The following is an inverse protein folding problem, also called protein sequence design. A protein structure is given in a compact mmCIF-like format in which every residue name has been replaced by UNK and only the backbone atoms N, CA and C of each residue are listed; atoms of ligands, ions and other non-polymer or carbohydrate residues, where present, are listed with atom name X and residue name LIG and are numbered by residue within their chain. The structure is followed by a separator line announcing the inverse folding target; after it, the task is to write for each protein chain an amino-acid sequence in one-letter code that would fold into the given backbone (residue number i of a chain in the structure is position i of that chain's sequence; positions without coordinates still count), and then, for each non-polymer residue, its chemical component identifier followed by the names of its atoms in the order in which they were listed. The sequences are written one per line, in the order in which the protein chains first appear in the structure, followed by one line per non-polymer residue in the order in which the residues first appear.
data_IF_366877910129
#
_entry.id   IF_366877910129
#
_cell.length_a   1.000
_cell.length_b   1.000
_cell.length_c   1.000
_cell.angle_alpha   90.00
_cell.angle_beta   90.00
_cell.angle_gamma   90.00
#
_symmetry.space_group_name_H-M   'P 1'
#
loop_
_entity.id
_entity.type
_entity.pdbx_description
1 polymer ?
#
# COMPACT_ATOMS: atom_id res chain seq x y z
N UNK A 1 -12.81 -30.69 -48.72
CA UNK A 1 -14.35 -30.16 -48.42
C UNK A 1 -14.63 -29.20 -47.60
N UNK A 2 -14.15 -28.93 -46.22
CA UNK A 2 -13.80 -28.01 -45.28
C UNK A 2 -13.19 -26.74 -45.63
N UNK A 3 -12.11 -26.58 -47.07
CA UNK A 3 -12.41 -25.40 -47.66
C UNK A 3 -12.79 -24.34 -48.56
N UNK A 4 -14.09 -25.12 -48.94
CA UNK A 4 -14.63 -24.97 -49.72
C UNK A 4 -16.00 -23.56 -49.16
N UNK A 5 -16.21 -24.08 -47.90
CA UNK A 5 -17.38 -23.64 -47.01
C UNK A 5 -17.16 -23.18 -45.59
N UNK A 6 -15.60 -23.07 -45.13
CA UNK A 6 -15.81 -22.55 -44.09
C UNK A 6 -14.03 -21.57 -44.38
N UNK A 7 -13.98 -20.67 -45.13
CA UNK A 7 -12.56 -19.77 -45.20
C UNK A 7 -11.75 -19.86 -44.07
N UNK A 8 -12.78 -19.25 -43.22
CA UNK A 8 -12.41 -18.38 -41.85
C UNK A 8 -12.01 -19.61 -40.70
N UNK A 9 -12.41 -20.42 -40.59
CA UNK A 9 -11.63 -21.89 -39.89
C UNK A 9 -10.71 -22.07 -40.42
N UNK A 10 -9.66 -21.89 -41.53
CA UNK A 10 -8.56 -22.18 -42.18
C UNK A 10 -7.66 -22.20 -41.30
N UNK A 11 -6.23 -22.61 -40.81
CA UNK A 11 -5.29 -22.90 -40.16
C UNK A 11 -4.44 -21.82 -40.34
N UNK A 12 -4.58 -20.78 -39.86
CA UNK A 12 -3.31 -19.24 -40.31
C UNK A 12 -2.00 -20.20 -40.95
N UNK A 13 -1.78 -18.81 -41.75
CA UNK A 13 -0.23 -19.77 -42.73
C UNK A 13 0.78 -19.93 -41.58
N UNK A 14 1.50 -21.01 -41.31
CA UNK A 14 2.36 -20.94 -40.41
C UNK A 14 3.83 -20.07 -40.61
N UNK A 15 4.38 -19.20 -39.57
CA UNK A 15 4.86 -18.38 -39.86
C UNK A 15 6.61 -18.82 -40.79
N UNK A 16 6.42 -18.25 -41.75
CA UNK A 16 7.73 -19.25 -42.55
C UNK A 16 8.98 -18.99 -42.05
N UNK A 17 9.26 -20.26 -41.77
CA UNK A 17 11.17 -20.86 -41.58
C UNK A 17 11.85 -20.00 -41.93
N UNK A 18 12.56 -18.81 -41.07
CA UNK A 18 13.34 -18.54 -41.95
C UNK A 18 13.53 -16.78 -41.13
N UNK A 19 12.31 -16.26 -40.33
CA UNK A 19 12.63 -14.99 -39.58
C UNK A 19 13.12 -15.21 -38.18
N UNK A 20 14.16 -14.44 -37.90
CA UNK A 20 14.95 -14.33 -36.43
C UNK A 20 13.74 -14.04 -35.70
N UNK A 21 13.90 -15.28 -34.81
CA UNK A 21 13.16 -14.98 -33.49
C UNK A 21 13.10 -13.64 -33.10
N UNK A 22 11.73 -13.25 -32.36
CA UNK A 22 11.79 -11.83 -31.54
C UNK A 22 12.82 -11.89 -30.39
N UNK A 23 13.58 -11.12 -30.07
CA UNK A 23 14.13 -11.60 -29.35
C UNK A 23 13.69 -11.84 -28.27
N UNK A 24 13.51 -12.39 -26.46
CA UNK A 24 12.95 -12.55 -25.57
C UNK A 24 12.53 -11.15 -25.34
N UNK A 25 11.03 -10.56 -25.22
CA UNK A 25 10.85 -9.66 -24.71
C UNK A 25 11.58 -9.25 -23.17
N UNK A 26 11.79 -8.43 -22.93
CA UNK A 26 12.82 -7.86 -21.34
C UNK A 26 11.94 -8.26 -20.83
N UNK A 27 11.83 -9.07 -19.55
CA UNK A 27 11.15 -9.63 -18.88
C UNK A 27 10.59 -8.19 -17.85
N UNK A 28 8.81 -8.29 -17.89
CA UNK A 28 8.10 -7.19 -17.86
C UNK A 28 8.49 -6.93 -16.10
N UNK A 29 9.04 -5.56 -15.65
CA UNK A 29 9.39 -5.61 -14.53
C UNK A 29 8.17 -5.99 -13.27
N UNK A 30 8.16 -6.87 -12.76
CA UNK A 30 7.15 -7.17 -11.78
C UNK A 30 6.46 -6.40 -11.07
N UNK A 31 5.35 -5.90 -11.33
CA UNK A 31 4.47 -5.17 -9.95
C UNK A 31 4.86 -5.32 -8.36
N UNK A 32 5.76 -4.61 -7.88
CA UNK A 32 5.99 -5.31 -6.41
C UNK A 32 5.17 -3.61 -5.53
N UNK A 33 4.03 -4.37 -4.92
CA UNK A 33 2.94 -3.66 -3.85
C UNK A 33 4.05 -3.16 -2.77
N UNK A 34 4.84 -3.58 -2.34
CA UNK A 34 5.20 -3.06 -0.97
C UNK A 34 6.15 -1.47 -1.82
N UNK A 35 6.81 -1.56 -3.06
CA UNK A 35 7.49 -0.42 -3.10
C UNK A 35 6.19 0.89 -3.61
N UNK A 36 5.36 0.19 -4.21
CA UNK A 36 4.01 0.98 -4.62
C UNK A 36 3.66 1.84 -3.30
N UNK A 37 3.35 0.95 -2.69
CA UNK A 37 2.81 1.30 -1.17
C UNK A 37 3.78 2.41 -0.65
N UNK A 38 5.07 2.16 -0.35
CA UNK A 38 5.85 3.26 0.11
C UNK A 38 5.76 4.54 -0.46
N UNK A 39 6.15 4.28 -1.43
CA UNK A 39 5.73 5.80 -2.48
C UNK A 39 4.33 6.25 -2.10
N UNK A 40 3.35 5.40 -1.78
CA UNK A 40 2.09 6.42 -1.69
C UNK A 40 2.40 6.80 -0.30
N UNK A 41 2.90 6.31 0.94
CA UNK A 41 2.84 6.82 2.28
C UNK A 41 3.75 7.91 2.27
N UNK A 42 5.03 7.93 1.62
CA UNK A 42 5.75 9.01 1.25
C UNK A 42 5.23 10.75 0.99
N UNK A 43 4.68 10.41 0.02
CA UNK A 43 3.93 11.40 -0.67
C UNK A 43 2.74 11.80 0.53
N UNK A 44 1.78 11.04 0.67
CA UNK A 44 0.83 11.30 1.72
C UNK A 44 1.09 12.36 3.03
N UNK A 45 2.15 11.52 3.60
CA UNK A 45 2.47 12.37 4.43
C UNK A 45 3.41 13.88 4.01
N UNK A 46 4.20 13.88 3.15
CA UNK A 46 4.43 15.31 2.18
C UNK A 46 2.98 15.97 2.12
N UNK A 47 2.11 15.82 1.81
CA UNK A 47 0.91 16.97 1.81
C UNK A 47 0.30 16.83 3.17
N UNK A 48 0.19 15.69 3.63
CA UNK A 48 -0.69 16.01 4.99
C UNK A 48 0.57 17.10 6.22
N UNK A 49 1.93 17.02 6.04
CA UNK A 49 2.73 18.03 6.54
C UNK A 49 2.34 19.49 6.22
N UNK A 50 2.19 19.42 5.37
CA UNK A 50 1.78 20.69 4.30
C UNK A 50 0.26 21.34 4.77
N UNK A 51 -0.71 20.66 5.21
CA UNK A 51 -1.87 20.70 5.37
C UNK A 51 -2.98 20.41 4.58
N UNK A 52 -2.38 19.56 3.02
CA UNK A 52 -3.31 19.37 2.24
C UNK A 52 -3.85 17.85 2.30
N UNK A 53 -5.02 18.71 2.90
CA UNK A 53 -5.53 16.92 3.49
C UNK A 53 -6.01 16.86 2.32
N UNK A 54 -7.32 17.14 1.21
CA UNK A 54 -7.93 16.79 -0.23
C UNK A 54 -7.03 16.62 -0.80
N UNK A 55 -5.92 16.78 -0.98
CA UNK A 55 -4.87 16.54 -2.13
C UNK A 55 -4.31 14.87 -1.22
N UNK A 56 -4.16 14.81 -0.22
CA UNK A 56 -3.41 13.74 0.30
C UNK A 56 -4.77 12.48 0.27
N UNK A 57 -5.80 12.94 0.12
CA UNK A 57 -7.12 11.83 -0.03
C UNK A 57 -7.25 11.41 -1.53
N UNK A 58 -7.38 12.63 -2.67
CA UNK A 58 -7.02 12.33 -3.76
C UNK A 58 -6.05 11.40 -4.22
N UNK A 59 -4.92 11.95 -3.82
CA UNK A 59 -3.68 11.02 -4.59
C UNK A 59 -4.05 9.32 -3.97
N UNK A 60 -4.29 9.40 -2.54
CA UNK A 60 -4.69 7.49 -1.98
C UNK A 60 -5.59 7.06 -2.91
N UNK A 61 -6.13 8.02 -3.16
CA UNK A 61 -7.51 7.10 -4.04
C UNK A 61 -7.24 7.04 -5.95
N UNK A 62 -6.80 7.75 -6.72
CA UNK A 62 -5.90 7.70 -7.71
C UNK A 62 -4.70 6.40 -7.74
N UNK A 63 -3.93 6.16 -6.09
CA UNK A 63 -2.95 5.14 -6.28
C UNK A 63 -3.41 3.65 -6.12
N UNK A 64 -4.94 3.49 -5.30
CA UNK A 64 -5.21 2.46 -5.17
C UNK A 64 -5.89 2.14 -5.79
N UNK A 65 -6.06 3.27 -7.51
CA UNK A 65 -7.02 2.39 -8.52
C UNK A 65 -6.11 1.87 -9.13
N UNK A 66 -4.75 3.03 -9.78
CA UNK A 66 -3.48 2.39 -9.64
C UNK A 66 -3.18 0.63 -9.48
N UNK A 67 -2.73 0.67 -8.22
CA UNK A 67 -2.62 -0.60 -8.03
C UNK A 67 -3.41 -2.14 -8.19
N UNK A 68 -4.83 -1.55 -8.06
CA UNK A 68 -5.74 -2.25 -8.57
C UNK A 68 -5.62 -2.85 -9.80
N UNK A 69 -5.48 -1.79 -10.78
CA UNK A 69 -5.49 -2.04 -12.29
C UNK A 69 -4.12 -2.61 -12.28
N UNK A 70 -3.26 -2.53 -11.98
CA UNK A 70 -1.69 -2.42 -12.63
C UNK A 70 -1.23 -4.04 -11.95
N UNK A 71 -1.45 -3.91 -10.32
CA UNK A 71 -1.19 -5.17 -9.63
C UNK A 71 -2.13 -6.35 -9.47
N UNK A 72 -3.27 -6.17 -10.20
CA UNK A 72 -4.42 -7.55 -9.74
C UNK A 72 -5.30 -7.32 -8.62
N UNK A 73 -4.71 -6.55 -7.54
CA UNK A 73 -5.08 -6.71 -5.88
C UNK A 73 -6.29 -6.13 -5.30
N UNK A 74 -7.04 -6.81 -4.97
CA UNK A 74 -8.75 -5.83 -4.00
C UNK A 74 -8.31 -5.43 -3.03
N UNK A 75 -8.02 -3.50 -3.63
CA UNK A 75 -7.67 -2.70 -2.24
C UNK A 75 -9.34 -1.90 -1.95
N UNK A 76 -9.94 -2.00 -1.38
CA UNK A 76 -11.09 -1.76 -1.41
C UNK A 76 -11.40 0.09 -0.61
N UNK A 77 -10.02 0.19 0.01
CA UNK A 77 -9.98 2.02 0.77
C UNK A 77 -8.44 1.79 1.07
N UNK A 78 -7.87 3.18 0.55
CA UNK A 78 -6.68 3.32 1.00
C UNK A 78 -6.66 4.62 1.54
N UNK A 79 -6.49 4.69 3.07
CA UNK A 79 -6.40 5.97 3.82
C UNK A 79 -5.09 6.24 4.83
N UNK A 80 -5.11 6.69 5.64
CA UNK A 80 -4.13 7.17 6.79
C UNK A 80 -4.35 5.78 7.52
N UNK A 81 -5.46 5.28 7.98
CA UNK A 81 -5.44 4.12 8.83
C UNK A 81 -4.94 2.83 8.04
N UNK A 82 -5.14 2.91 7.29
CA UNK A 82 -4.23 1.59 6.28
C UNK A 82 -3.12 1.57 6.46
N UNK A 83 -2.32 2.60 6.56
CA UNK A 83 -0.73 2.42 6.65
C UNK A 83 -0.59 2.43 8.04
N UNK A 84 -1.24 2.67 9.03
CA UNK A 84 -1.24 2.48 10.53
C UNK A 84 -0.97 1.13 10.86
N UNK A 85 -2.11 0.26 9.93
CA UNK A 85 -1.63 -0.99 10.35
C UNK A 85 -0.39 -2.12 10.08
N UNK A 86 -0.59 -1.01 8.36
CA UNK A 86 0.07 -1.80 7.81
C UNK A 86 1.68 -1.65 7.66
N UNK A 87 2.18 -0.67 8.35
CA UNK A 87 3.63 0.16 8.38
C UNK A 87 4.79 -0.26 7.88
N UNK A 88 4.69 -1.84 7.81
CA UNK A 88 5.79 -2.22 7.40
C UNK A 88 6.02 -2.33 6.15
N UNK A 89 5.13 -1.74 4.99
CA UNK A 89 5.97 -1.73 3.98
C UNK A 89 7.37 -1.24 3.44
N UNK A 90 7.60 -0.71 4.42
CA UNK A 90 8.90 0.25 4.08
C UNK A 90 10.19 -0.59 4.75
N UNK A 91 10.15 -1.90 5.04
CA UNK A 91 10.91 -2.51 4.93
C UNK A 91 10.68 -4.06 4.81
N UNK A 92 11.17 -5.20 3.53
CA UNK A 92 11.30 -6.41 3.19
C UNK A 92 11.19 -6.70 4.64
N UNK A 93 10.13 -7.65 4.89
CA UNK A 93 10.65 -8.39 5.86
C UNK A 93 11.52 -9.77 6.18
N UNK A 94 12.65 -9.45 5.26
CA UNK A 94 13.78 -10.39 5.14
C UNK A 94 14.67 -9.74 5.29
N UNK A 95 14.73 -7.89 5.58
CA UNK A 95 15.89 -7.11 5.62
C UNK A 95 15.72 -6.54 6.97
N UNK A 96 16.36 -6.88 8.20
CA UNK A 96 16.82 -6.78 9.20
C UNK A 96 16.88 -4.90 9.69
N UNK A 97 16.83 -3.82 8.28
CA UNK A 97 16.98 -2.33 8.72
C UNK A 97 15.94 -2.23 9.38
N UNK A 98 16.29 -1.47 10.60
CA UNK A 98 15.06 -0.42 11.49
C UNK A 98 14.64 0.54 10.56
N UNK A 99 13.42 0.34 10.58
CA UNK A 99 12.02 1.46 10.22
C UNK A 99 12.66 2.75 10.34
N UNK A 100 12.83 3.44 8.84
CA UNK A 100 13.67 4.89 9.22
C UNK A 100 12.52 5.96 10.22
N UNK A 101 12.44 6.92 11.09
CA UNK A 101 12.56 7.09 12.22
C UNK A 101 10.75 7.49 11.70
N UNK A 102 11.16 8.19 10.82
CA UNK A 102 9.76 8.87 10.05
C UNK A 102 8.56 7.82 9.77
N UNK A 103 8.94 6.24 10.16
CA UNK A 103 7.52 5.20 9.73
C UNK A 103 7.76 4.40 11.21
N UNK A 104 8.55 5.06 12.36
CA UNK A 104 8.24 3.99 13.10
C UNK A 104 7.14 4.53 14.06
N UNK A 105 6.31 3.95 14.55
CA UNK A 105 5.05 4.39 15.39
C UNK A 105 5.36 5.16 16.49
N UNK A 106 5.00 6.16 16.44
CA UNK A 106 5.58 7.25 17.10
C UNK A 106 4.38 6.73 18.69
N UNK A 107 3.68 6.54 18.72
CA UNK A 107 2.63 6.30 19.68
C UNK A 107 2.60 4.82 20.41
N UNK A 108 2.85 3.94 19.68
CA UNK A 108 2.71 2.67 19.82
C UNK A 108 3.42 2.20 21.50
N UNK A 109 4.29 3.00 21.83
CA UNK A 109 4.89 2.64 22.94
C UNK A 109 4.46 3.32 23.90
N UNK A 110 4.04 4.36 24.35
CA UNK A 110 2.95 5.04 24.57
C UNK A 110 1.78 4.88 25.16
N UNK A 111 1.02 4.14 24.16
CA UNK A 111 -0.42 3.18 24.00
C UNK A 111 -0.59 2.04 24.75
N UNK A 112 1.01 1.11 24.74
CA UNK A 112 1.08 0.38 25.56
C UNK A 112 1.28 0.58 26.89
N UNK A 113 2.07 1.79 27.43
CA UNK A 113 1.97 1.88 28.92
C UNK A 113 1.13 2.67 29.27
N UNK A 114 -0.23 3.22 28.60
CA UNK A 114 -1.13 3.52 28.83
C UNK A 114 -2.11 2.36 28.94
N UNK A 115 -2.34 1.53 28.38
CA UNK A 115 -2.85 0.18 28.22
C UNK A 115 -2.39 -0.40 29.84
N UNK A 116 -1.50 -0.28 29.72
CA UNK A 116 -0.92 -0.71 31.42
C UNK A 116 -1.01 -0.22 32.80
N UNK A 117 -1.21 0.96 32.29
CA UNK A 117 -1.40 1.54 33.66
C UNK A 117 -2.89 1.55 33.93
N UNK A 118 -3.89 0.87 32.66
CA UNK A 118 -5.08 1.24 33.02
C UNK A 118 -5.93 0.13 33.39
N UNK A 119 -6.84 0.60 34.44
CA UNK A 119 -7.33 -0.14 35.87
C UNK A 119 -8.37 -1.63 34.60
N UNK A 120 -9.06 -1.40 33.42
CA UNK A 120 -9.40 -2.38 32.82
C UNK A 120 -9.20 -1.63 31.23
N UNK A 121 -9.67 -2.94 30.30
CA UNK A 121 -10.08 -2.30 29.00
C UNK A 121 -10.60 -1.55 28.40
N UNK A 122 -11.99 -1.02 29.50
CA UNK A 122 -13.19 -0.18 28.99
C UNK A 122 -12.53 1.49 28.98
N UNK A 123 -11.90 1.45 30.67
CA UNK A 123 -10.99 2.62 31.38
C UNK A 123 -10.02 3.15 30.18
N UNK A 124 -9.46 2.21 29.65
CA UNK A 124 -8.21 2.28 28.26
C UNK A 124 -8.86 3.00 27.54
N UNK A 125 -9.92 2.16 26.87
CA UNK A 125 -10.90 2.64 25.76
C UNK A 125 -11.63 3.55 25.74
N UNK A 126 -12.33 4.50 26.94
CA UNK A 126 -12.32 5.34 27.44
C UNK A 126 -11.48 6.34 27.30
N UNK A 127 -10.17 6.54 27.92
CA UNK A 127 -9.29 7.39 27.79
C UNK A 127 -8.63 7.38 26.25
N UNK A 128 -8.83 7.10 25.49
CA UNK A 128 -8.26 6.56 24.16
C UNK A 128 -9.40 7.42 23.58
N UNK A 129 -10.16 7.33 23.73
CA UNK A 129 -11.53 8.18 23.15
C UNK A 129 -11.63 9.46 23.27
N UNK A 130 -11.02 10.07 23.86
CA UNK A 130 -11.08 11.79 24.74
C UNK A 130 -9.76 12.31 23.68
N UNK A 131 -8.70 11.65 23.05
CA UNK A 131 -7.58 11.88 22.75
C UNK A 131 -8.11 12.53 21.49
N UNK A 132 -7.56 13.79 21.45
CA UNK A 132 -7.51 14.48 19.79
C UNK A 132 -6.42 15.39 19.03
N UNK A 133 -5.38 14.86 20.10
CA UNK A 133 -4.27 15.34 19.71
C UNK A 133 -2.93 14.55 20.23
N UNK A 134 -1.83 14.36 19.94
CA UNK A 134 -0.55 13.61 20.82
C UNK A 134 -0.28 13.89 21.97
N UNK A 135 -0.42 15.17 21.77
CA UNK A 135 -0.11 15.96 23.32
C UNK A 135 -1.22 15.58 24.37
N UNK A 136 -2.55 14.94 24.10
CA UNK A 136 -3.47 14.69 25.20
C UNK A 136 -2.63 13.11 25.56
N UNK A 137 -2.11 12.31 25.00
CA UNK A 137 -1.85 11.18 25.32
C UNK A 137 -0.47 11.18 26.44
N UNK A 138 0.50 12.40 26.16
CA UNK A 138 1.53 13.10 27.25
C UNK A 138 1.02 12.65 28.35
N UNK A 139 -0.07 13.53 28.17
CA UNK A 139 -0.18 14.28 29.35
C UNK A 139 -1.63 12.92 30.33
N UNK A 140 -2.00 11.87 29.77
CA UNK A 140 -2.65 10.61 30.65
C UNK A 140 -1.35 10.10 31.17
N UNK A 141 -0.17 9.89 30.88
CA UNK A 141 1.15 8.98 31.25
C UNK A 141 2.09 9.99 32.24
N UNK A 142 1.82 11.44 32.48
CA UNK A 142 2.30 11.76 33.32
C UNK A 142 1.64 11.33 35.01
#
# INVERSE_FOLDING_TARGET
VLAAHYPELSPAPEPAEGAPAPAPAAPIAAFDLTRELRITRLRVDELLAAGEIEAAEAYMEERRQFIVVSGGYALRKLNQAYFAFHGAYAVPSWQAEPLPPELADPLGADLERLRAQSASLAAFVDAVAGLRAEDDLSRLLE
#
